data_IF_833048971825
#
_entry.id   IF_833048971825
#
_cell.length_a   1.000
_cell.length_b   1.000
_cell.length_c   1.000
_cell.angle_alpha   90.00
_cell.angle_beta   90.00
_cell.angle_gamma   90.00
#
_symmetry.space_group_name_H-M   'P 1'
#
loop_
_entity.id
_entity.type
_entity.pdbx_description
1 polymer ?
#
# COMPACT_ATOMS: atom_id res chain seq x y z
N UNK A 1 -10.60 -12.24 8.68
CA UNK A 1 -10.43 -11.33 7.79
C UNK A 1 -8.81 -11.28 7.41
N UNK A 2 -9.16 -10.96 5.91
CA UNK A 2 -7.57 -10.75 5.31
C UNK A 2 -7.32 -9.30 5.23
N UNK A 3 -6.13 -9.39 5.98
CA UNK A 3 -5.04 -7.95 5.74
C UNK A 3 -5.04 -7.50 4.92
N UNK A 4 -5.21 -8.28 3.03
CA UNK A 4 -4.98 -7.85 1.90
C UNK A 4 -6.35 -7.15 1.84
N UNK A 5 -7.57 -7.58 2.13
CA UNK A 5 -8.92 -7.39 1.62
C UNK A 5 -9.13 -5.66 2.07
N UNK A 6 -8.79 -5.53 3.68
CA UNK A 6 -8.94 -4.24 4.31
C UNK A 6 -7.48 -3.36 3.88
N UNK A 7 -6.40 -3.19 3.37
CA UNK A 7 -5.70 -2.56 3.03
C UNK A 7 -6.32 -2.30 1.33
N UNK A 8 -6.31 -2.83 0.52
CA UNK A 8 -7.25 -2.96 -0.73
C UNK A 8 -8.10 -1.62 -0.98
N UNK A 9 -9.29 -1.95 0.23
CA UNK A 9 -10.23 -1.36 0.10
C UNK A 9 -10.27 -0.02 0.62
N UNK A 10 -8.60 0.54 1.93
CA UNK A 10 -8.62 1.99 1.91
C UNK A 10 -8.13 2.82 1.12
N UNK A 11 -7.16 2.14 0.62
CA UNK A 11 -6.41 2.59 -1.03
C UNK A 11 -7.15 3.00 -1.52
N UNK A 12 -8.00 2.07 -2.41
CA UNK A 12 -9.27 2.52 -3.37
C UNK A 12 -9.90 3.55 -3.26
N UNK A 13 -10.71 3.83 -1.78
CA UNK A 13 -11.80 4.71 -1.33
C UNK A 13 -10.83 5.83 -0.89
N UNK A 14 -9.97 5.74 -0.30
CA UNK A 14 -8.75 7.25 -0.34
C UNK A 14 -8.23 7.69 -1.98
N UNK A 15 -8.13 6.75 -2.21
CA UNK A 15 -7.33 7.22 -3.97
C UNK A 15 -8.58 8.03 -4.68
N UNK A 16 -9.74 7.29 -4.64
CA UNK A 16 -11.26 7.85 -5.40
C UNK A 16 -11.86 8.95 -4.44
N UNK A 17 -11.66 9.28 -3.43
CA UNK A 17 -11.75 10.83 -2.68
C UNK A 17 -10.23 11.26 -2.54
N UNK A 18 -9.57 11.22 -3.93
CA UNK A 18 -8.50 12.63 -4.31
C UNK A 18 -7.73 12.51 -2.99
N UNK A 19 -7.03 11.82 -2.35
CA UNK A 19 -6.66 12.02 -1.01
C UNK A 19 -4.86 11.14 -1.92
N UNK A 20 -3.74 12.13 -1.44
CA UNK A 20 -2.55 11.48 -1.32
C UNK A 20 -2.54 9.81 -0.42
N UNK A 21 -2.71 8.99 -1.08
CA UNK A 21 -2.07 7.69 -0.11
C UNK A 21 -0.54 7.29 -0.17
N UNK A 22 -0.21 6.88 0.67
CA UNK A 22 1.86 6.29 0.93
C UNK A 22 1.27 4.98 1.08
N UNK A 23 1.91 4.27 1.13
CA UNK A 23 1.82 2.61 1.27
C UNK A 23 3.14 2.24 1.69
N UNK A 24 4.16 2.07 2.45
CA UNK A 24 5.12 1.22 2.86
C UNK A 24 5.25 -0.36 2.60
N UNK A 25 6.24 -0.27 2.29
CA UNK A 25 6.30 -1.86 1.53
C UNK A 25 6.80 -2.69 2.69
N UNK A 26 7.82 -2.22 3.32
CA UNK A 26 8.57 -2.56 4.59
C UNK A 26 7.65 -2.65 5.80
N UNK A 27 6.45 -2.38 6.23
CA UNK A 27 5.66 -2.21 6.87
C UNK A 27 4.33 -2.70 6.77
N UNK A 28 4.22 -3.71 5.73
CA UNK A 28 2.95 -4.29 5.91
C UNK A 28 3.34 -6.15 5.70
N UNK A 29 2.86 -6.68 6.09
CA UNK A 29 2.42 -7.81 6.02
C UNK A 29 0.85 -9.32 5.76
N UNK A 30 1.41 -9.89 5.53
CA UNK A 30 0.17 -10.44 4.77
C UNK A 30 0.43 -12.39 5.56
N UNK A 31 -0.23 -13.55 5.54
CA UNK A 31 -0.47 -14.79 6.11
C UNK A 31 0.36 -15.48 4.25
N UNK A 32 0.22 -15.12 3.22
CA UNK A 32 0.50 -15.16 2.25
C UNK A 32 1.33 -14.36 1.52
N UNK A 33 2.63 -14.62 2.13
CA UNK A 33 3.98 -13.74 1.72
C UNK A 33 4.09 -13.26 -0.35
N UNK A 34 3.57 -14.42 -1.16
CA UNK A 34 3.70 -14.50 -2.26
C UNK A 34 2.87 -13.11 -2.55
N UNK A 35 1.77 -12.97 -2.02
CA UNK A 35 0.34 -11.95 -2.31
C UNK A 35 1.02 -10.46 -2.15
N UNK A 36 1.85 -10.58 -1.58
CA UNK A 36 2.56 -9.10 -0.95
C UNK A 36 3.31 -8.27 -2.22
N UNK A 37 3.76 -9.28 -3.10
CA UNK A 37 4.09 -8.52 -4.61
C UNK A 37 3.08 -8.05 -5.51
N UNK A 38 1.92 -8.65 -5.35
CA UNK A 38 0.76 -8.33 -5.83
C UNK A 38 -0.12 -7.13 -5.33
N UNK A 39 -0.22 -6.98 -4.33
CA UNK A 39 -1.05 -6.29 -3.52
C UNK A 39 0.20 -4.84 -3.81
N UNK A 40 1.53 -4.91 -3.59
CA UNK A 40 2.18 -3.38 -3.65
C UNK A 40 1.74 -3.03 -4.94
N UNK A 41 1.79 -3.97 -6.52
CA UNK A 41 1.28 -3.47 -7.28
C UNK A 41 0.21 -3.04 -7.75
N UNK A 42 -1.25 -3.52 -6.82
CA UNK A 42 -2.18 -2.99 -6.77
C UNK A 42 -2.83 -1.84 -6.62
N UNK A 43 -2.08 -1.56 -5.25
CA UNK A 43 -1.77 -0.18 -4.88
C UNK A 43 -1.36 1.13 -5.48
N UNK A 44 0.32 0.63 -6.39
CA UNK A 44 0.27 1.42 -7.51
C UNK A 44 -0.72 1.64 -8.15
N UNK A 45 -0.79 1.04 -9.22
CA UNK A 45 -2.29 1.04 -9.74
C UNK A 45 -3.31 1.79 -9.92
N UNK A 46 -3.63 1.99 -8.77
CA UNK A 46 -4.70 2.65 -7.98
C UNK A 46 -4.49 4.12 -7.84
N UNK A 47 -3.32 4.42 -7.94
CA UNK A 47 -2.51 5.86 -7.74
C UNK A 47 -2.08 6.11 -6.12
N UNK A 48 -1.78 5.24 -5.44
CA UNK A 48 -0.94 5.07 -4.49
C UNK A 48 0.44 4.87 -4.41
N UNK A 49 1.50 5.67 -3.91
CA UNK A 49 2.44 5.96 -3.92
C UNK A 49 3.09 4.38 -2.74
N UNK A 50 4.18 3.63 -3.46
CA UNK A 50 4.57 2.74 -2.70
C UNK A 50 5.88 3.26 -2.16
N UNK A 51 6.54 3.17 -1.48
CA UNK A 51 7.79 3.52 -0.89
C UNK A 51 8.51 2.80 0.47
N UNK A 52 9.60 2.97 1.14
CA UNK A 52 10.10 2.20 2.12
C UNK A 52 9.47 2.97 3.16
N UNK A 53 9.89 2.77 4.32
CA UNK A 53 9.64 3.71 5.81
C UNK A 53 11.25 4.59 5.17
N UNK A 54 12.32 3.46 5.04
CA UNK A 54 13.73 4.55 4.88
C UNK A 54 13.55 5.62 3.73
N UNK A 55 12.84 5.31 2.65
CA UNK A 55 12.80 6.23 1.53
C UNK A 55 11.79 7.42 1.85
N UNK A 56 10.68 7.07 3.07
CA UNK A 56 9.74 7.90 4.08
C UNK A 56 10.88 8.95 4.49
N UNK A 57 11.76 8.18 5.62
CA UNK A 57 12.74 9.33 6.31
C UNK A 57 13.80 9.93 5.96
N UNK A 58 14.48 9.95 4.71
CA UNK A 58 15.34 10.10 3.51
C UNK A 58 14.58 11.03 3.14
N UNK A 59 13.24 11.26 3.08
CA UNK A 59 12.75 12.73 2.19
C UNK A 59 12.63 13.78 3.11
N UNK A 60 13.35 14.52 3.86
CA UNK A 60 13.25 15.35 5.34
C UNK A 60 14.72 16.22 5.28
#
# INVERSE_FOLDING_TARGET
ADAIACVKSTVFNMCKENYTVTVLSDCITSYDKRKIDEMLNYYAKNGSRVMTLNDLLNSH
#
